data_IF_236440195414
#
_entry.id   IF_236440195414
#
_cell.length_a   1.000
_cell.length_b   1.000
_cell.length_c   1.000
_cell.angle_alpha   90.00
_cell.angle_beta   90.00
_cell.angle_gamma   90.00
#
_symmetry.space_group_name_H-M   'P 1'
#
loop_
_entity.id
_entity.type
_entity.pdbx_description
1 polymer ?
#
# COMPACT_ATOMS: atom_id res chain seq x y z
N UNK A 1 -2.29 9.96 11.09
CA UNK A 1 -2.61 10.86 10.61
C UNK A 1 -3.89 11.13 9.89
N UNK A 2 -4.46 11.98 9.49
CA UNK A 2 -5.72 12.93 10.13
C UNK A 2 -6.86 11.85 9.47
N UNK A 3 -6.53 10.80 8.29
CA UNK A 3 -7.97 9.85 7.76
C UNK A 3 -7.64 9.05 8.79
N UNK A 4 -7.04 8.81 9.63
CA UNK A 4 -6.96 7.39 10.83
C UNK A 4 -7.71 8.11 11.69
N UNK A 5 -7.60 9.13 12.24
CA UNK A 5 -8.06 10.44 13.22
C UNK A 5 -9.64 10.12 13.05
N UNK A 6 -9.69 10.44 11.59
CA UNK A 6 -11.03 10.75 10.95
C UNK A 6 -12.18 9.26 11.41
N UNK A 7 -11.58 8.80 10.80
CA UNK A 7 -12.03 7.13 10.75
C UNK A 7 -12.53 7.10 12.37
N UNK A 8 -11.61 6.94 13.08
CA UNK A 8 -11.99 6.82 15.00
C UNK A 8 -12.72 7.62 15.30
N UNK A 9 -12.63 8.95 15.27
CA UNK A 9 -13.51 9.65 15.23
C UNK A 9 -15.50 9.39 15.20
N UNK A 10 -15.05 8.84 13.68
CA UNK A 10 -16.28 8.41 13.43
C UNK A 10 -17.30 7.15 13.70
N UNK A 11 -16.09 6.33 14.27
CA UNK A 11 -16.50 4.99 15.10
C UNK A 11 -16.90 5.26 16.63
N UNK A 12 -16.21 6.46 17.13
CA UNK A 12 -16.90 6.80 18.53
C UNK A 12 -18.09 7.12 18.57
N UNK A 13 -18.63 8.56 17.26
CA UNK A 13 -19.43 8.94 17.32
C UNK A 13 -20.72 7.70 16.87
N UNK A 14 -20.47 7.28 16.12
CA UNK A 14 -21.70 5.51 15.98
C UNK A 14 -21.66 4.45 17.05
N UNK A 15 -21.00 4.60 17.55
CA UNK A 15 -21.03 3.51 18.75
C UNK A 15 -22.29 2.98 19.46
N UNK A 16 -22.71 4.24 19.65
CA UNK A 16 -24.59 3.85 20.07
C UNK A 16 -25.88 3.28 18.59
N UNK A 17 -25.33 3.75 17.56
CA UNK A 17 -26.39 3.37 16.82
C UNK A 17 -26.56 1.91 16.32
N UNK A 18 -27.67 2.04 15.82
CA UNK A 18 -27.76 0.61 15.17
C UNK A 18 -26.89 0.10 14.26
N UNK A 19 -26.18 0.61 13.53
CA UNK A 19 -25.05 0.36 12.83
C UNK A 19 -23.62 0.97 12.84
N UNK A 20 -22.74 0.47 13.78
CA UNK A 20 -21.54 1.51 14.18
C UNK A 20 -20.33 0.97 13.34
N UNK A 21 -20.04 1.82 13.13
CA UNK A 21 -18.79 2.15 12.55
C UNK A 21 -17.67 1.06 13.16
N UNK A 22 -17.10 -0.04 11.84
CA UNK A 22 -16.02 -0.64 13.04
C UNK A 22 -15.05 -0.28 11.60
N UNK A 23 -13.36 -0.55 12.40
CA UNK A 23 -12.48 -0.12 11.07
C UNK A 23 -11.03 -0.57 11.49
N UNK A 24 -10.60 -0.28 11.13
CA UNK A 24 -8.66 0.04 11.49
C UNK A 24 -7.95 0.76 9.70
N UNK A 25 -6.97 0.18 10.24
CA UNK A 25 -5.95 1.09 9.21
C UNK A 25 -4.53 0.25 8.73
N UNK A 26 -4.44 -0.09 7.40
CA UNK A 26 -3.36 -0.48 7.39
C UNK A 26 -2.46 -0.04 6.35
N UNK A 27 -1.07 0.53 6.83
CA UNK A 27 -0.19 1.26 6.21
C UNK A 27 0.86 0.23 5.64
N UNK A 28 1.18 0.31 4.34
CA UNK A 28 1.90 0.24 3.55
C UNK A 28 2.10 1.54 2.46
N UNK A 29 3.77 0.97 2.40
CA UNK A 29 4.88 1.84 1.99
C UNK A 29 4.68 2.09 0.15
N UNK A 30 5.68 0.61 -0.31
CA UNK A 30 6.12 0.51 -1.59
C UNK A 30 5.06 -0.64 -1.86
N UNK A 31 3.97 -0.37 -2.87
CA UNK A 31 3.48 -1.74 -3.59
C UNK A 31 3.53 -1.94 -4.52
N UNK A 32 4.28 -3.03 -5.09
CA UNK A 32 4.94 -3.68 -6.34
C UNK A 32 4.17 -4.94 -7.11
N UNK A 33 4.39 -4.96 -8.31
CA UNK A 33 3.92 -6.25 -9.04
C UNK A 33 2.24 -6.35 -9.09
N UNK A 34 1.95 -7.16 -9.67
CA UNK A 34 0.69 -7.73 -10.40
C UNK A 34 0.38 -9.42 -9.77
N UNK A 35 -1.26 -9.20 -9.11
CA UNK A 35 -1.48 -10.80 -9.17
C UNK A 35 -2.68 -11.46 -10.04
N UNK A 36 -2.41 -9.97 -11.18
CA UNK A 36 -3.43 -10.66 -12.53
C UNK A 36 -2.80 -9.91 -13.61
N UNK A 37 -2.27 -10.41 -14.88
CA UNK A 37 -1.17 -9.82 -15.48
C UNK A 37 -1.88 -9.27 -16.36
N UNK A 38 -3.62 -9.38 -16.10
CA UNK A 38 -4.36 -7.87 -17.08
C UNK A 38 -4.04 -6.54 -16.23
N UNK A 39 -3.80 -6.29 -14.84
CA UNK A 39 -4.11 -5.66 -13.91
C UNK A 39 -2.93 -5.12 -13.31
N UNK A 40 -2.04 -4.37 -13.72
CA UNK A 40 -1.39 -3.96 -13.13
C UNK A 40 -0.73 -2.18 -12.73
N UNK A 41 0.34 -1.63 -12.24
CA UNK A 41 0.67 -0.44 -11.75
C UNK A 41 0.68 0.35 -13.33
N UNK A 42 0.23 1.31 -13.55
CA UNK A 42 0.45 2.30 -14.93
C UNK A 42 0.86 3.20 -14.40
N UNK A 43 0.90 3.79 -13.09
CA UNK A 43 1.23 4.88 -12.33
C UNK A 43 2.60 5.67 -13.23
N UNK A 44 2.84 6.69 -13.64
CA UNK A 44 4.08 7.50 -13.87
C UNK A 44 4.94 8.32 -13.02
N UNK A 45 4.44 7.66 -11.91
CA UNK A 45 5.30 7.91 -10.96
C UNK A 45 6.10 7.29 -9.93
N UNK A 46 5.66 5.81 -10.09
CA UNK A 46 6.04 4.53 -9.33
C UNK A 46 7.56 4.39 -10.20
N UNK A 47 8.35 3.42 -9.17
CA UNK A 47 9.99 3.26 -9.75
C UNK A 47 9.63 1.90 -10.87
N UNK A 48 8.80 1.10 -10.66
CA UNK A 48 8.65 0.03 -11.75
C UNK A 48 8.18 0.29 -12.50
N UNK A 49 6.87 1.13 -13.07
CA UNK A 49 6.10 1.42 -13.85
C UNK A 49 7.42 1.90 -14.86
N UNK A 50 7.91 3.16 -14.65
CA UNK A 50 8.95 3.91 -14.97
C UNK A 50 10.25 2.45 -15.46
N UNK A 51 10.78 1.94 -14.34
CA UNK A 51 11.92 1.33 -14.99
C UNK A 51 11.67 0.36 -16.27
N UNK A 52 10.50 -0.23 -16.15
CA UNK A 52 9.64 -1.24 -17.74
C UNK A 52 9.47 -0.25 -18.66
N UNK A 53 8.97 0.71 -18.57
CA UNK A 53 8.92 1.62 -19.69
C UNK A 53 10.38 2.17 -20.64
N UNK A 54 11.29 2.43 -19.66
CA UNK A 54 12.43 3.00 -19.85
C UNK A 54 13.59 1.71 -20.72
N UNK A 55 13.13 0.32 -20.04
CA UNK A 55 13.57 -0.82 -20.70
C UNK A 55 13.29 -1.34 -21.87
N UNK A 56 12.14 -1.21 -22.05
CA UNK A 56 11.21 -1.51 -23.06
C UNK A 56 11.40 -0.70 -24.58
N UNK A 57 11.90 0.89 -23.67
CA UNK A 57 12.20 1.50 -25.17
C UNK A 57 13.91 1.64 -25.53
N UNK A 58 14.47 0.36 -24.83
CA UNK A 58 15.80 0.24 -25.15
C UNK A 58 16.50 1.53 -24.04
N UNK A 59 16.04 2.40 -23.37
CA UNK A 59 16.88 3.24 -22.51
C UNK A 59 17.28 2.67 -21.27
N UNK A 60 18.09 3.65 -20.40
CA UNK A 60 18.84 3.37 -18.87
C UNK A 60 17.60 3.80 -18.08
N UNK A 61 17.21 3.05 -16.88
CA UNK A 61 16.20 3.92 -15.91
C UNK A 61 17.57 4.92 -14.91
N UNK A 62 16.64 6.09 -14.62
CA UNK A 62 17.39 7.12 -13.87
C UNK A 62 17.83 6.56 -12.19
N UNK A 63 18.48 6.08 -11.71
CA UNK A 63 18.87 6.15 -10.06
C UNK A 63 18.88 8.03 -9.91
N UNK A 64 17.61 8.50 -8.25
CA UNK A 64 17.69 9.26 -7.95
C UNK A 64 17.83 9.08 -6.62
N UNK A 65 19.67 9.79 -6.70
CA UNK A 65 19.85 9.36 -5.18
C UNK A 65 21.50 8.57 -5.32
N UNK A 66 22.75 8.39 -5.07
CA UNK A 66 23.70 7.75 -4.89
C UNK A 66 24.49 8.00 -3.89
N UNK A 67 24.38 8.98 -2.94
CA UNK A 67 24.91 9.50 -1.47
C UNK A 67 24.47 9.16 0.18
N UNK A 68 23.27 8.02 0.02
CA UNK A 68 22.44 7.64 0.90
C UNK A 68 23.53 6.84 1.63
N UNK A 69 22.88 7.02 2.93
CA UNK A 69 23.32 5.94 4.11
C UNK A 69 23.58 4.35 4.01
N UNK A 70 23.79 4.12 2.61
CA UNK A 70 23.18 2.62 2.28
C UNK A 70 24.48 1.56 1.35
N UNK A 71 24.34 0.23 1.56
CA UNK A 71 25.52 -0.48 1.20
C UNK A 71 26.08 -0.02 -0.09
N UNK A 72 25.27 0.43 -1.19
CA UNK A 72 25.68 0.54 -2.47
C UNK A 72 25.02 2.20 -2.54
N UNK A 73 24.78 3.37 -1.49
CA UNK A 73 24.48 4.74 -2.17
C UNK A 73 23.35 5.18 -2.18
N UNK A 74 22.20 3.85 -2.98
CA UNK A 74 20.80 4.16 -3.35
C UNK A 74 19.63 4.12 -2.31
N UNK A 75 18.94 4.65 -2.59
CA UNK A 75 17.75 4.77 -1.61
C UNK A 75 17.11 3.36 -1.52
N UNK A 76 17.33 2.37 0.16
CA UNK A 76 16.51 1.52 -0.07
C UNK A 76 14.84 1.80 0.30
N UNK A 77 14.41 0.88 -0.11
CA UNK A 77 12.68 1.08 0.14
C UNK A 77 12.35 -0.64 0.30
N UNK A 78 11.36 -0.89 1.57
CA UNK A 78 10.67 -1.75 1.67
C UNK A 78 9.65 -1.87 0.50
N UNK A 79 9.13 -3.26 -0.37
CA UNK A 79 8.55 -3.20 -1.46
C UNK A 79 7.51 -4.68 -1.05
N UNK A 80 6.54 -4.54 -1.21
CA UNK A 80 5.57 -5.69 -0.56
C UNK A 80 4.76 -5.82 -2.29
N UNK A 81 4.06 -7.08 -2.33
CA UNK A 81 3.44 -7.70 -3.26
C UNK A 81 2.05 -7.27 -3.57
N UNK A 82 1.75 -6.49 -4.49
CA UNK A 82 0.01 -6.19 -4.98
C UNK A 82 -0.84 -7.12 -4.07
N UNK A 83 -0.37 -8.43 -4.16
CA UNK A 83 -0.92 -9.54 -4.08
C UNK A 83 -1.95 -9.84 -2.88
N UNK A 84 -0.39 -9.68 -2.03
CA UNK A 84 -0.45 -9.64 -0.28
C UNK A 84 -1.37 -8.80 0.33
N UNK A 85 -1.23 -7.27 -0.04
CA UNK A 85 -2.02 -6.38 0.39
C UNK A 85 -3.71 -6.56 0.07
N UNK A 86 -3.98 -7.14 -1.22
CA UNK A 86 -5.23 -7.18 -1.45
C UNK A 86 -5.53 -8.34 -0.40
N UNK A 87 -5.02 -9.55 -0.12
CA UNK A 87 -5.41 -10.50 0.48
C UNK A 87 -5.02 -9.99 2.09
N UNK A 88 -4.33 -8.42 2.69
CA UNK A 88 -4.66 -8.54 3.83
C UNK A 88 -5.71 -7.54 3.84
N UNK A 89 -6.45 -6.89 2.93
CA UNK A 89 -8.09 -5.80 2.71
C UNK A 89 -8.90 -7.24 3.02
N UNK A 90 -8.95 -8.06 2.64
CA UNK A 90 -9.70 -9.06 2.65
C UNK A 90 -9.91 -9.83 4.29
N UNK A 91 -8.76 -10.25 4.93
CA UNK A 91 -8.84 -10.57 5.65
C UNK A 91 -8.97 -9.89 7.53
N UNK A 92 -8.51 -8.37 7.00
CA UNK A 92 -8.91 -7.18 7.60
C UNK A 92 -10.53 -6.89 7.68
N UNK A 93 -11.50 -7.06 6.74
CA UNK A 93 -12.77 -7.06 6.73
C UNK A 93 -13.26 -8.32 6.81
N UNK A 94 -12.98 -9.25 6.64
CA UNK A 94 -13.54 -10.75 7.63
C UNK A 94 -13.42 -10.44 8.42
N UNK A 95 -12.48 -10.01 9.53
CA UNK A 95 -11.89 -9.79 10.97
C UNK A 95 -13.13 -8.91 11.82
N UNK A 96 -13.63 -7.86 10.71
CA UNK A 96 -14.36 -6.38 11.42
C UNK A 96 -15.80 -7.06 11.53
N UNK A 97 -16.18 -8.25 10.08
CA UNK A 97 -17.61 -8.68 10.04
C UNK A 97 -17.65 -10.02 11.50
N UNK A 98 -16.40 -10.35 11.81
CA UNK A 98 -16.31 -11.15 12.86
C UNK A 98 -16.68 -10.94 14.13
N UNK A 99 -16.33 -9.09 14.08
CA UNK A 99 -16.29 -9.13 15.54
C UNK A 99 -14.55 -9.46 16.44
N UNK A 100 -13.42 -9.73 15.22
CA UNK A 100 -12.49 -10.13 16.01
C UNK A 100 -11.71 -9.11 16.10
N UNK A 101 -10.47 -9.01 16.97
CA UNK A 101 -9.76 -8.26 17.38
C UNK A 101 -8.48 -8.39 15.70
N UNK A 102 -8.30 -7.33 15.43
CA UNK A 102 -7.26 -6.61 14.65
C UNK A 102 -6.31 -6.12 14.38
N UNK A 103 -6.30 -5.62 16.02
CA UNK A 103 -4.94 -5.40 16.42
C UNK A 103 -4.73 -5.43 18.08
#
# INVERSE_FOLDING_TARGET
LIGEWLIADQARATADTDAPLRHTSLRYFNVVGSADPSVYDTSPHNLFPIVFEKLIAGETPRINGDDYDTPDGTNVRDYVHVGDIAAAHVAAAQRLIAGEPIE
#
